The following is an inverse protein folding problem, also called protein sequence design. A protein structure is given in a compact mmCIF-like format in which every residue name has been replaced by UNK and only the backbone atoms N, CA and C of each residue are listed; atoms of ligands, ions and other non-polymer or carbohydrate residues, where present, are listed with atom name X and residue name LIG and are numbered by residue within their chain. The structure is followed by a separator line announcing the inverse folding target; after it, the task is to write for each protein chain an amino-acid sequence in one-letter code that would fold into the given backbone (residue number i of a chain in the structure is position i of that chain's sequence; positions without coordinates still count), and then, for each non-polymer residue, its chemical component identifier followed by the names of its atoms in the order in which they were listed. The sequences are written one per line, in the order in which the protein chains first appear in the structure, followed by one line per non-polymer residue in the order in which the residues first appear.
data_IF_739194348464
#
_entry.id   IF_739194348464
#
_cell.length_a   1.000
_cell.length_b   1.000
_cell.length_c   1.000
_cell.angle_alpha   90.00
_cell.angle_beta   90.00
_cell.angle_gamma   90.00
#
_symmetry.space_group_name_H-M   'P 1'
#
loop_
_entity.id
_entity.type
_entity.pdbx_description
1 polymer ?
#
# COMPACT_ATOMS: atom_id res chain seq x y z
N UNK A 1 12.42 -3.29 -26.51
CA UNK A 1 12.66 -2.15 -25.96
C UNK A 1 12.65 -2.48 -24.48
N UNK A 2 14.05 -2.67 -23.84
CA UNK A 2 13.48 -2.98 -22.06
C UNK A 2 13.67 -1.40 -21.44
N UNK A 3 12.88 -0.84 -20.97
CA UNK A 3 12.83 0.18 -20.10
C UNK A 3 13.11 -0.02 -18.64
N UNK A 4 14.46 0.53 -18.30
CA UNK A 4 15.09 0.87 -16.89
C UNK A 4 14.29 1.55 -16.40
N UNK A 5 13.55 0.48 -15.36
CA UNK A 5 12.63 1.31 -14.49
C UNK A 5 13.76 1.78 -13.61
N UNK A 6 14.20 2.78 -13.29
CA UNK A 6 14.99 3.56 -12.55
C UNK A 6 13.99 3.43 -11.11
N UNK A 7 14.43 2.37 -10.08
CA UNK A 7 14.16 2.36 -8.61
C UNK A 7 13.96 3.01 -8.08
N UNK A 8 12.85 3.49 -8.12
CA UNK A 8 12.00 4.66 -7.34
C UNK A 8 11.62 3.96 -6.19
N UNK A 9 12.32 4.12 -5.09
CA UNK A 9 12.29 3.19 -3.64
C UNK A 9 10.62 2.97 -3.22
N UNK A 10 9.89 2.50 -3.37
CA UNK A 10 8.42 2.52 -2.63
C UNK A 10 8.57 2.03 -1.40
N UNK A 11 8.01 2.23 -0.40
CA UNK A 11 7.74 2.36 0.82
C UNK A 11 6.24 1.89 1.37
N UNK A 12 6.13 0.38 1.28
CA UNK A 12 4.34 0.60 1.49
C UNK A 12 4.18 0.15 3.29
N UNK A 13 3.30 0.83 3.61
CA UNK A 13 3.17 1.05 5.81
C UNK A 13 1.49 0.81 6.06
N UNK A 14 1.06 -0.39 6.24
CA UNK A 14 0.11 -1.09 6.37
C UNK A 14 -0.09 -1.22 8.41
N UNK A 15 -0.80 -0.26 9.15
CA UNK A 15 -0.87 -0.45 10.61
C UNK A 15 0.20 -0.41 11.31
N UNK A 16 1.05 0.39 10.85
CA UNK A 16 2.44 0.66 11.45
C UNK A 16 3.89 -0.35 10.94
N UNK A 17 2.99 -1.51 9.96
CA UNK A 17 3.79 -2.75 9.62
C UNK A 17 4.77 -1.96 8.27
N UNK A 18 6.07 -2.59 8.07
CA UNK A 18 6.41 -2.20 6.28
C UNK A 18 5.59 -3.73 5.64
N UNK A 19 4.99 -2.88 4.49
CA UNK A 19 5.03 -4.33 3.67
C UNK A 19 6.01 -4.55 2.35
N UNK A 20 6.49 -5.52 1.81
CA UNK A 20 7.33 -5.90 1.14
C UNK A 20 6.92 -5.47 -0.57
N UNK A 21 7.93 -4.78 -0.81
CA UNK A 21 7.48 -3.98 -2.59
C UNK A 21 7.37 -5.47 -3.47
N UNK A 22 6.36 -6.11 -4.12
CA UNK A 22 6.46 -6.74 -5.28
C UNK A 22 7.00 -6.34 -6.61
N UNK A 23 7.63 -5.08 -6.60
CA UNK A 23 8.08 -4.70 -7.81
C UNK A 23 7.65 -3.58 -8.11
N UNK A 24 8.42 -2.55 -8.92
CA UNK A 24 7.67 -1.07 -9.89
C UNK A 24 6.49 -1.31 -11.36
N UNK A 25 6.51 -2.96 -11.52
CA UNK A 25 5.57 -3.41 -12.29
C UNK A 25 4.22 -3.34 -11.75
N UNK A 26 3.91 -3.40 -10.32
CA UNK A 26 2.87 -2.98 -9.79
C UNK A 26 2.38 -1.53 -9.45
N UNK A 27 1.07 -1.45 -9.68
CA UNK A 27 0.31 0.06 -8.72
C UNK A 27 0.44 -0.04 -7.40
N UNK A 28 0.31 0.84 -6.76
CA UNK A 28 0.27 0.26 -5.43
C UNK A 28 -0.99 0.00 -5.15
N UNK A 29 -2.27 0.05 -5.81
CA UNK A 29 -3.53 -0.53 -5.99
C UNK A 29 -3.29 -1.84 -6.28
N UNK A 30 -2.77 -2.28 -7.23
CA UNK A 30 -2.30 -3.50 -7.46
C UNK A 30 -1.54 -4.29 -5.70
N UNK A 31 -0.59 -3.87 -5.29
CA UNK A 31 0.20 -4.14 -4.57
C UNK A 31 -0.84 -3.94 -3.25
N UNK A 32 -2.10 -3.45 -2.88
CA UNK A 32 -2.68 -3.65 -1.99
C UNK A 32 -3.61 -4.94 -2.23
N UNK A 33 -4.33 -5.01 -4.02
CA UNK A 33 -4.95 -5.89 -4.15
C UNK A 33 -4.33 -7.79 -3.63
N UNK A 34 -2.90 -7.10 -3.94
CA UNK A 34 -1.93 -8.73 -3.72
C UNK A 34 -1.74 -9.17 -2.38
N UNK A 35 -1.39 -8.45 -1.48
CA UNK A 35 -2.26 -7.88 -0.06
C UNK A 35 -3.42 -8.75 0.93
N UNK A 36 -4.62 -8.44 -0.41
CA UNK A 36 -5.66 -8.93 0.54
C UNK A 36 -5.79 -10.32 0.30
N UNK A 37 -4.99 -11.30 -0.08
CA UNK A 37 -4.92 -12.50 0.22
C UNK A 37 -4.13 -12.88 1.72
N UNK A 38 -3.71 -11.86 1.79
CA UNK A 38 -2.79 -12.04 3.32
C UNK A 38 -3.70 -11.23 4.34
N UNK A 39 -4.23 -10.38 3.63
CA UNK A 39 -4.70 -9.26 4.73
C UNK A 39 -5.88 -8.76 4.32
N UNK A 40 -7.30 -9.31 4.28
CA UNK A 40 -8.85 -9.67 3.92
C UNK A 40 -9.13 -7.86 4.18
N UNK A 41 -8.95 -7.54 5.05
CA UNK A 41 -9.43 -5.85 5.28
C UNK A 41 -8.60 -5.38 4.55
N UNK A 42 -7.61 -5.14 3.33
CA UNK A 42 -7.15 -4.61 2.48
C UNK A 42 -8.05 -4.61 1.40
N UNK A 43 -8.98 -5.20 1.24
CA UNK A 43 -9.66 -5.30 0.14
C UNK A 43 -10.31 -3.94 0.16
N UNK A 44 -10.76 -3.48 1.65
CA UNK A 44 -11.48 -2.19 2.03
C UNK A 44 -10.97 -1.08 1.86
N UNK A 45 -9.77 -1.05 2.63
CA UNK A 45 -8.21 -0.05 2.39
C UNK A 45 -8.17 1.02 1.40
N UNK A 46 -8.32 2.39 1.56
CA UNK A 46 -7.86 3.20 0.72
C UNK A 46 -6.35 2.99 0.72
N UNK A 47 -5.89 3.61 -0.54
CA UNK A 47 -4.21 3.57 -0.39
C UNK A 47 -4.17 5.42 -0.17
N UNK A 48 -3.46 5.65 0.39
CA UNK A 48 -3.05 7.34 1.23
C UNK A 48 -2.18 7.16 0.19
N UNK A 49 -1.40 8.47 0.13
CA UNK A 49 0.40 8.96 -0.87
C UNK A 49 0.02 8.81 -2.00
N UNK A 50 1.09 8.96 -2.91
CA UNK A 50 2.12 8.95 -2.22
C UNK A 50 2.52 10.17 -1.63
N UNK A 51 3.59 9.66 -0.31
CA UNK A 51 4.31 10.35 0.53
C UNK A 51 5.16 10.89 0.23
N UNK A 52 6.29 11.59 -1.00
CA UNK A 52 7.34 11.56 -1.74
C UNK A 52 8.24 12.50 -0.20
N UNK A 53 9.06 11.22 -0.05
CA UNK A 53 10.12 11.87 1.41
C UNK A 53 11.45 11.21 0.75
N UNK A 54 11.94 12.53 0.51
CA UNK A 54 13.88 12.33 -0.08
C UNK A 54 12.93 12.09 -1.41
N UNK A 55 13.76 10.53 -2.04
CA UNK A 55 13.52 9.48 -2.83
C UNK A 55 12.86 8.34 -2.81
N UNK A 56 12.28 8.53 -1.58
CA UNK A 56 11.27 7.44 -1.28
C UNK A 56 9.61 7.72 -1.39
N UNK A 57 9.02 6.91 -2.17
CA UNK A 57 7.57 7.49 -2.30
C UNK A 57 6.54 5.74 -1.57
N UNK A 58 6.34 6.97 0.16
CA UNK A 58 5.68 6.23 1.00
C UNK A 58 4.09 6.30 0.65
N UNK A 59 3.84 4.90 0.58
CA UNK A 59 2.08 4.83 0.86
C UNK A 59 1.92 3.85 1.68
N UNK A 60 0.68 4.39 2.12
CA UNK A 60 -0.08 3.92 3.31
C UNK A 60 -1.30 3.45 3.25
N UNK A 61 -1.69 2.02 3.54
CA UNK A 61 -3.23 1.84 3.12
C UNK A 61 -3.53 2.13 4.48
N UNK A 62 -4.53 2.24 4.35
CA UNK A 62 -5.40 2.69 5.44
C UNK A 62 -6.53 1.84 5.55
N UNK A 63 -6.98 1.05 6.47
CA UNK A 63 -8.49 0.15 6.29
C UNK A 63 -9.27 1.31 6.50
N UNK A 64 -10.64 1.43 5.97
CA UNK A 64 -12.03 1.82 5.99
C UNK A 64 -12.04 1.14 7.63
N UNK A 65 -12.11 2.14 8.34
CA UNK A 65 -12.57 2.08 9.45
C UNK A 65 -13.67 1.94 9.50
N UNK A 66 -14.26 0.73 9.50
CA UNK A 66 -15.62 0.48 9.17
C UNK A 66 -16.68 0.97 10.31
N UNK A 67 -17.52 1.27 9.61
CA UNK A 67 -18.42 2.18 10.29
C UNK A 67 -18.83 1.95 11.79
N UNK A 68 -18.57 2.25 13.01
CA UNK A 68 -19.38 2.28 14.04
C UNK A 68 -20.02 0.56 14.57
N UNK A 69 -18.51 -0.30 14.71
CA UNK A 69 -18.62 -1.40 15.74
C UNK A 69 -18.22 -0.69 17.31
N UNK A 70 -19.41 0.08 17.40
CA UNK A 70 -19.46 0.20 19.14
C UNK A 70 -20.51 1.07 19.83
N UNK A 71 -21.85 0.06 19.72
CA UNK A 71 -22.49 0.20 20.99
C UNK A 71 -23.27 -1.07 21.15
N UNK A 72 -22.95 -1.06 22.83
CA UNK A 72 -23.23 -2.73 23.72
C UNK A 72 -24.66 -2.67 23.83
#
# INVERSE_FOLDING_TARGET
MTISIAAIVREFIYNGMALLDPGPAFSPEQVRDLYTAQYPELTTAAVDGPELKGEVMTYKFVRAAGAKGAHA
#
